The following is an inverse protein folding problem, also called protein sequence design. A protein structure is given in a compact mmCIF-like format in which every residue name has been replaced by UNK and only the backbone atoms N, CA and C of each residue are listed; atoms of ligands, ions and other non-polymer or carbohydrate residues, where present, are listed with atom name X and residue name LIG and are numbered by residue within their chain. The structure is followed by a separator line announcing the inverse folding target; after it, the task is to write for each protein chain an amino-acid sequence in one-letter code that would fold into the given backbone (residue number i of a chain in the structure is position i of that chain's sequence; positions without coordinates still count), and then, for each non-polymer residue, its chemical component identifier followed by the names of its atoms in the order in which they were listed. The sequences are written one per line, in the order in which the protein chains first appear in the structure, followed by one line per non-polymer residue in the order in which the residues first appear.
data_IF_449867332413
#
_entry.id   IF_449867332413
#
_cell.length_a   1.000
_cell.length_b   1.000
_cell.length_c   1.000
_cell.angle_alpha   90.00
_cell.angle_beta   90.00
_cell.angle_gamma   90.00
#
_symmetry.space_group_name_H-M   'P 1'
#
loop_
_entity.id
_entity.type
_entity.pdbx_description
1 polymer ?
#
# COMPACT_ATOMS: atom_id res chain seq x y z
N UNK A 1 14.91 -19.04 17.84
CA UNK A 1 13.96 -18.67 17.95
C UNK A 1 12.15 -19.66 18.20
N UNK A 2 12.47 -20.53 17.63
CA UNK A 2 11.67 -21.73 17.89
C UNK A 2 12.07 -22.82 18.79
N UNK A 3 12.50 -22.87 20.04
CA UNK A 3 12.34 -24.13 21.28
C UNK A 3 11.83 -24.67 21.11
N UNK A 4 12.15 -26.14 21.14
CA UNK A 4 11.65 -27.08 21.64
C UNK A 4 10.13 -26.62 22.47
N UNK A 5 8.54 -27.08 22.00
CA UNK A 5 7.30 -26.77 22.84
C UNK A 5 7.51 -27.96 24.11
N UNK A 6 8.10 -28.85 23.38
CA UNK A 6 8.94 -29.82 24.79
C UNK A 6 9.51 -29.21 26.14
N UNK A 7 8.49 -28.69 27.31
CA UNK A 7 9.34 -28.87 28.28
C UNK A 7 11.03 -29.32 28.37
N UNK A 8 12.04 -28.53 28.14
CA UNK A 8 13.46 -29.05 28.67
C UNK A 8 13.07 -28.66 30.27
N UNK A 9 12.85 -29.93 31.02
CA UNK A 9 12.63 -30.08 32.31
C UNK A 9 14.02 -30.55 33.17
N UNK A 10 14.83 -30.61 33.54
CA UNK A 10 15.90 -31.18 33.94
C UNK A 10 14.78 -31.22 35.41
N UNK A 11 14.29 -32.59 35.79
CA UNK A 11 13.50 -33.14 36.76
C UNK A 11 14.30 -33.15 37.94
N UNK A 12 15.79 -33.61 37.93
CA UNK A 12 16.65 -33.77 39.14
C UNK A 12 17.57 -33.84 38.52
N UNK A 13 18.52 -33.25 39.97
CA UNK A 13 20.49 -32.88 39.38
C UNK A 13 20.58 -33.87 41.21
N UNK A 14 21.22 -34.84 40.61
CA UNK A 14 21.41 -35.33 42.25
C UNK A 14 23.10 -35.50 42.27
N UNK A 15 23.87 -35.08 43.41
CA UNK A 15 25.21 -35.30 43.54
C UNK A 15 25.56 -36.20 44.20
N UNK A 16 26.67 -37.16 43.70
CA UNK A 16 27.15 -38.34 44.18
C UNK A 16 27.60 -37.91 45.78
N UNK A 17 27.99 -36.51 46.06
CA UNK A 17 28.11 -36.81 47.46
C UNK A 17 28.22 -35.37 47.89
N UNK A 18 27.57 -34.80 49.13
CA UNK A 18 27.64 -33.10 49.32
C UNK A 18 25.94 -32.98 49.25
N UNK A 19 25.30 -32.03 49.26
CA UNK A 19 24.31 -30.67 49.24
C UNK A 19 23.52 -31.05 47.96
N UNK A 20 22.24 -30.98 47.91
CA UNK A 20 21.72 -30.83 46.58
C UNK A 20 21.59 -29.64 46.22
N UNK A 21 22.09 -29.60 44.63
CA UNK A 21 22.18 -27.91 43.99
C UNK A 21 21.28 -26.92 44.39
N UNK A 22 21.22 -25.74 44.62
CA UNK A 22 19.69 -24.83 44.54
C UNK A 22 19.85 -24.89 43.75
N UNK A 23 18.80 -24.87 43.38
CA UNK A 23 17.64 -24.80 41.98
C UNK A 23 17.53 -23.01 42.07
N UNK A 24 17.48 -22.24 40.63
CA UNK A 24 17.09 -20.73 40.52
C UNK A 24 16.57 -20.91 39.79
N UNK A 25 15.16 -20.42 40.24
CA UNK A 25 13.76 -20.11 38.98
C UNK A 25 14.39 -19.02 38.00
N UNK A 26 14.35 -19.91 37.34
CA UNK A 26 14.17 -18.98 35.76
C UNK A 26 13.50 -19.78 34.66
N UNK A 27 12.79 -18.75 33.93
CA UNK A 27 11.32 -19.61 32.81
C UNK A 27 12.09 -19.97 31.46
N UNK A 28 13.20 -19.61 31.54
CA UNK A 28 13.92 -20.64 30.27
C UNK A 28 14.88 -21.17 30.17
N UNK A 29 15.84 -21.56 31.01
CA UNK A 29 16.68 -22.40 32.01
C UNK A 29 16.16 -22.98 33.38
N UNK A 30 16.35 -24.56 33.32
CA UNK A 30 17.07 -24.43 34.85
C UNK A 30 18.15 -24.61 34.94
N UNK A 31 18.28 -23.57 36.47
CA UNK A 31 19.64 -23.53 36.57
C UNK A 31 19.98 -23.85 37.88
N UNK A 32 20.93 -24.07 38.09
CA UNK A 32 21.40 -24.77 39.49
C UNK A 32 22.49 -24.05 40.05
N UNK A 33 22.87 -23.88 41.50
CA UNK A 33 23.86 -23.23 41.86
C UNK A 33 24.86 -24.24 42.57
N UNK A 34 25.80 -24.79 41.84
CA UNK A 34 27.02 -25.50 42.37
C UNK A 34 28.13 -25.21 43.10
N UNK A 35 28.26 -25.47 44.55
CA UNK A 35 29.82 -24.89 45.29
C UNK A 35 30.37 -26.29 45.27
N UNK A 36 31.48 -25.95 44.98
CA UNK A 36 32.85 -27.09 44.80
C UNK A 36 33.72 -26.79 45.60
N UNK A 37 34.30 -27.39 46.39
CA UNK A 37 35.28 -27.10 47.61
C UNK A 37 36.72 -27.26 46.51
N UNK A 38 37.81 -27.02 46.99
CA UNK A 38 39.09 -26.81 46.25
C UNK A 38 39.34 -28.14 46.23
N UNK A 39 39.97 -28.77 45.16
CA UNK A 39 40.34 -29.97 45.07
C UNK A 39 38.83 -31.66 45.14
N UNK A 40 37.68 -31.32 45.63
CA UNK A 40 37.14 -32.20 44.94
C UNK A 40 36.00 -33.05 44.37
N UNK A 41 35.80 -33.70 43.62
CA UNK A 41 35.56 -34.34 42.25
C UNK A 41 34.21 -34.80 42.97
N UNK A 42 33.40 -34.23 42.48
CA UNK A 42 31.44 -34.34 42.53
C UNK A 42 30.57 -35.23 41.37
N UNK A 43 30.69 -36.16 41.02
CA UNK A 43 29.61 -36.63 39.86
C UNK A 43 28.06 -36.39 39.99
N UNK A 44 27.74 -35.62 38.97
CA UNK A 44 26.05 -35.11 39.09
C UNK A 44 25.81 -36.57 38.09
N UNK A 45 24.32 -36.68 38.86
CA UNK A 45 23.16 -37.35 38.10
C UNK A 45 22.34 -36.42 37.34
N UNK A 46 21.70 -36.20 36.23
CA UNK A 46 21.06 -35.06 35.50
C UNK A 46 19.76 -35.98 35.16
N UNK A 47 18.41 -35.71 35.43
CA UNK A 47 17.29 -36.65 35.25
C UNK A 47 16.61 -35.86 34.17
N UNK A 48 16.71 -35.79 32.73
CA UNK A 48 16.09 -35.02 31.84
C UNK A 48 14.79 -35.79 31.50
N UNK A 49 13.44 -34.76 31.43
CA UNK A 49 12.80 -35.19 30.42
C UNK A 49 12.54 -34.55 29.37
N UNK A 50 13.26 -34.94 28.23
CA UNK A 50 13.49 -34.41 26.79
C UNK A 50 13.83 -35.57 25.98
N UNK A 51 13.13 -34.93 24.51
CA UNK A 51 13.49 -36.43 23.49
C UNK A 51 14.91 -35.96 23.04
N UNK A 52 15.79 -34.94 23.26
CA UNK A 52 16.82 -34.46 22.90
C UNK A 52 17.69 -33.79 23.67
N UNK A 53 19.27 -34.82 23.78
CA UNK A 53 20.15 -33.84 24.77
C UNK A 53 20.41 -32.33 24.58
N UNK A 54 19.74 -31.89 25.59
CA UNK A 54 19.90 -30.25 26.25
C UNK A 54 21.59 -30.08 26.26
N UNK A 55 22.01 -28.89 25.94
CA UNK A 55 23.67 -27.98 26.20
C UNK A 55 23.25 -28.21 27.93
N UNK A 56 24.37 -28.52 28.33
CA UNK A 56 24.71 -27.99 29.72
C UNK A 56 25.88 -27.28 29.91
N UNK A 57 25.88 -25.56 30.25
CA UNK A 57 27.06 -25.02 30.28
C UNK A 57 27.08 -24.48 31.56
N UNK A 58 28.69 -24.76 32.31
CA UNK A 58 28.95 -24.23 33.49
C UNK A 58 29.67 -22.80 33.34
N UNK A 59 28.80 -22.00 34.13
CA UNK A 59 29.01 -20.31 33.72
C UNK A 59 29.69 -20.16 35.15
N UNK A 60 30.78 -19.32 35.75
CA UNK A 60 30.89 -18.87 37.01
C UNK A 60 30.33 -17.56 37.07
N UNK A 61 29.69 -17.16 38.37
CA UNK A 61 28.44 -16.67 38.69
C UNK A 61 28.42 -15.33 37.98
N UNK A 62 29.76 -14.36 37.89
CA UNK A 62 30.00 -13.02 37.66
C UNK A 62 29.83 -13.22 36.14
N UNK A 63 30.28 -14.24 35.29
CA UNK A 63 30.32 -14.36 33.64
C UNK A 63 28.58 -14.34 33.30
N UNK A 64 27.75 -15.20 34.39
CA UNK A 64 26.33 -15.72 33.96
C UNK A 64 25.83 -14.39 34.42
N UNK A 65 25.91 -13.36 34.96
CA UNK A 65 25.13 -12.05 35.68
C UNK A 65 25.65 -11.06 34.27
N UNK A 66 26.46 -11.35 33.74
CA UNK A 66 27.23 -10.42 32.61
C UNK A 66 26.18 -10.84 31.66
N UNK A 67 26.12 -11.88 31.29
CA UNK A 67 25.38 -12.69 29.99
C UNK A 67 24.00 -12.20 30.19
N UNK A 68 23.04 -12.78 31.50
CA UNK A 68 22.09 -12.32 31.82
C UNK A 68 21.86 -11.05 31.72
N UNK A 69 22.77 -9.49 31.86
CA UNK A 69 22.50 -8.67 31.82
C UNK A 69 22.30 -7.67 30.29
N UNK A 70 23.58 -8.54 29.24
CA UNK A 70 23.44 -8.10 27.61
C UNK A 70 22.58 -8.55 26.83
N UNK A 71 21.89 -10.25 27.14
CA UNK A 71 20.29 -10.32 26.73
C UNK A 71 19.48 -9.61 26.96
N UNK A 72 19.60 -9.15 28.07
CA UNK A 72 17.84 -8.43 28.87
C UNK A 72 18.51 -6.77 28.24
N UNK A 73 19.60 -6.41 28.01
CA UNK A 73 19.66 -4.97 27.31
C UNK A 73 19.32 -5.47 25.85
N UNK A 74 19.87 -6.83 25.44
CA UNK A 74 19.35 -6.84 24.25
C UNK A 74 17.59 -6.68 23.51
N UNK A 75 17.42 -7.63 24.40
CA UNK A 75 16.16 -7.72 24.09
C UNK A 75 15.06 -6.42 24.62
N UNK A 76 15.51 -5.62 25.04
CA UNK A 76 15.04 -4.42 25.33
C UNK A 76 14.90 -3.37 24.32
N UNK A 77 15.85 -2.94 23.61
CA UNK A 77 16.59 -2.87 22.29
C UNK A 77 15.74 -3.50 21.22
N UNK A 78 15.63 -4.33 21.13
CA UNK A 78 14.63 -4.96 19.84
C UNK A 78 13.03 -5.11 20.28
N UNK A 79 12.72 -4.83 21.34
CA UNK A 79 11.31 -4.52 22.06
C UNK A 79 11.30 -2.88 21.60
N UNK A 80 12.17 -2.17 21.98
CA UNK A 80 12.23 -0.87 21.77
C UNK A 80 11.84 -0.20 20.17
N UNK A 81 12.61 -0.61 19.51
CA UNK A 81 12.85 -0.22 17.96
C UNK A 81 11.32 -1.14 17.55
N UNK A 82 10.87 -2.40 17.69
CA UNK A 82 9.75 -2.33 16.99
C UNK A 82 8.68 -2.12 17.76
N UNK A 83 8.71 -1.46 18.55
CA UNK A 83 7.58 -0.70 19.27
C UNK A 83 7.06 0.69 18.98
N UNK A 84 8.23 1.29 18.82
CA UNK A 84 8.49 2.67 17.77
C UNK A 84 8.19 2.69 16.27
N UNK A 85 8.70 1.87 15.71
CA UNK A 85 8.22 1.26 14.41
C UNK A 85 6.76 1.33 14.57
N UNK A 86 5.95 0.43 15.59
CA UNK A 86 4.65 0.16 15.41
C UNK A 86 4.06 1.38 15.68
N UNK A 87 3.93 2.23 16.37
CA UNK A 87 3.81 3.40 16.82
C UNK A 87 3.97 4.58 15.83
N UNK A 88 5.41 4.81 15.16
CA UNK A 88 5.50 5.52 14.03
C UNK A 88 4.11 5.14 12.84
N UNK A 89 4.09 4.08 12.44
CA UNK A 89 3.34 3.64 11.23
C UNK A 89 2.12 3.77 11.20
N UNK A 90 1.55 3.44 12.36
CA UNK A 90 0.46 4.05 12.94
C UNK A 90 -0.23 5.41 12.69
N UNK A 91 0.54 6.27 13.71
CA UNK A 91 0.49 7.87 13.57
C UNK A 91 0.57 7.93 11.99
N UNK A 92 1.43 7.69 11.78
CA UNK A 92 1.59 8.19 9.58
C UNK A 92 0.18 7.71 8.99
N UNK A 93 -0.43 6.19 9.60
CA UNK A 93 -1.61 6.51 8.84
C UNK A 93 -2.71 6.94 9.30
N UNK A 94 -2.85 7.50 10.73
CA UNK A 94 -4.07 8.64 10.91
C UNK A 94 -3.51 9.95 10.38
N UNK A 95 -2.31 10.37 9.72
CA UNK A 95 -2.20 11.47 8.98
C UNK A 95 -2.75 11.24 7.43
N UNK A 96 -2.25 10.02 7.25
CA UNK A 96 -2.45 9.54 5.17
C UNK A 96 -3.46 9.14 5.06
N UNK A 97 -4.37 8.24 5.78
CA UNK A 97 -5.53 7.31 6.01
C UNK A 97 -5.10 6.45 4.68
N UNK A 98 -4.27 6.01 4.32
CA UNK A 98 -3.37 5.05 3.16
C UNK A 98 -3.66 3.63 3.46
N UNK A 99 -4.10 2.56 2.86
CA UNK A 99 -4.16 1.17 3.59
C UNK A 99 -3.47 0.27 3.60
N UNK A 100 -2.15 0.92 2.66
CA UNK A 100 -0.71 0.44 3.10
C UNK A 100 0.11 0.53 4.67
N UNK A 101 -0.27 1.74 5.70
CA UNK A 101 0.17 1.87 6.64
C UNK A 101 -0.21 1.17 7.52
N UNK A 102 -1.42 0.63 7.63
CA UNK A 102 -2.32 -0.13 8.66
C UNK A 102 -1.71 -1.76 8.55
N UNK A 103 -1.46 -2.43 7.07
CA UNK A 103 -1.17 -3.31 6.84
C UNK A 103 0.53 -3.64 7.15
N UNK A 104 1.68 -2.54 7.57
CA UNK A 104 2.57 -2.65 7.96
C UNK A 104 2.79 -2.59 9.37
N UNK A 105 1.49 -1.34 9.44
CA UNK A 105 1.63 -1.47 11.46
C UNK A 105 1.33 -2.78 11.57
N UNK A 106 0.36 -3.81 11.35
CA UNK A 106 -0.26 -4.54 11.85
C UNK A 106 1.00 -6.09 11.64
N UNK A 107 1.80 -6.00 10.59
CA UNK A 107 2.99 -6.99 10.85
C UNK A 107 3.70 -6.73 12.23
N UNK A 108 4.15 -5.09 12.48
CA UNK A 108 5.71 -4.89 13.43
C UNK A 108 4.31 -4.97 14.82
N UNK A 109 3.21 -4.58 14.73
CA UNK A 109 2.74 -5.37 16.06
C UNK A 109 2.28 -6.42 16.18
N UNK A 110 2.44 -7.54 15.01
CA UNK A 110 2.54 -8.71 15.31
C UNK A 110 3.95 -9.38 15.64
N UNK A 111 4.67 -8.84 15.06
CA UNK A 111 5.45 -8.89 15.48
C UNK A 111 6.35 -8.75 16.93
N UNK A 112 6.43 -7.54 17.58
CA UNK A 112 6.53 -7.17 18.61
C UNK A 112 5.36 -7.86 19.79
N UNK A 113 4.21 -8.37 19.74
CA UNK A 113 3.67 -9.30 19.96
C UNK A 113 4.15 -10.87 20.48
N UNK A 114 4.95 -11.52 19.47
CA UNK A 114 5.66 -12.53 19.31
C UNK A 114 6.75 -12.04 20.30
N UNK A 115 7.58 -11.19 20.00
CA UNK A 115 8.81 -10.84 20.89
C UNK A 115 8.41 -10.89 22.37
N UNK A 116 7.45 -9.85 22.63
CA UNK A 116 6.84 -10.06 24.12
C UNK A 116 6.78 -11.54 24.79
N UNK A 117 6.34 -12.65 23.84
CA UNK A 117 5.83 -13.73 24.46
C UNK A 117 7.12 -14.35 24.44
N UNK A 118 8.40 -14.41 23.55
CA UNK A 118 9.23 -15.19 22.93
C UNK A 118 10.34 -14.97 24.12
N UNK A 119 10.17 -13.05 24.81
CA UNK A 119 11.53 -12.81 25.53
C UNK A 119 10.56 -13.27 27.15
N UNK A 120 9.42 -13.45 27.53
CA UNK A 120 8.98 -13.95 28.41
C UNK A 120 8.46 -12.68 29.55
N UNK A 121 8.07 -11.71 28.43
CA UNK A 121 7.64 -10.57 28.93
C UNK A 121 6.07 -10.53 29.65
N UNK A 122 5.19 -11.13 29.41
CA UNK A 122 3.82 -11.45 29.42
C UNK A 122 3.67 -12.72 30.39
N UNK A 123 4.57 -13.08 30.75
CA UNK A 123 4.77 -14.03 31.57
C UNK A 123 5.05 -13.48 33.49
N UNK A 124 6.38 -12.57 33.04
CA UNK A 124 6.36 -11.25 34.31
C UNK A 124 5.53 -10.56 34.47
N UNK A 125 4.26 -10.01 33.37
CA UNK A 125 3.25 -8.98 33.36
C UNK A 125 2.06 -9.50 34.36
N UNK A 126 1.75 -10.78 33.49
CA UNK A 126 0.51 -10.99 34.06
C UNK A 126 0.51 -12.34 34.87
N UNK A 127 1.74 -13.07 35.07
CA UNK A 127 1.69 -14.60 36.07
C UNK A 127 0.99 -15.70 35.16
N UNK A 128 1.45 -15.71 33.85
CA UNK A 128 0.75 -16.92 32.92
C UNK A 128 1.15 -17.99 33.02
N UNK A 129 0.32 -18.94 32.81
CA UNK A 129 0.99 -20.53 33.13
C UNK A 129 1.96 -20.79 31.92
N UNK A 130 2.57 -22.17 32.51
CA UNK A 130 3.75 -22.42 31.30
C UNK A 130 2.65 -22.67 29.70
N UNK A 131 1.29 -23.76 30.14
CA UNK A 131 0.41 -23.70 29.24
C UNK A 131 -0.29 -22.84 28.35
N UNK A 132 -0.58 -21.73 28.59
CA UNK A 132 -1.46 -20.78 28.68
C UNK A 132 -0.08 -19.75 27.39
N UNK A 133 1.03 -20.00 28.22
CA UNK A 133 1.93 -19.18 27.46
C UNK A 133 2.33 -20.17 25.72
N UNK A 134 2.28 -21.22 25.92
CA UNK A 134 2.50 -21.99 24.54
C UNK A 134 1.05 -21.62 23.46
N UNK A 135 -0.35 -21.40 24.35
CA UNK A 135 -1.16 -20.89 23.43
C UNK A 135 -1.02 -19.45 23.12
N UNK A 136 -0.60 -18.34 23.65
CA UNK A 136 0.39 -16.83 23.09
C UNK A 136 0.42 -17.28 22.20
N UNK A 137 1.79 -18.13 22.36
CA UNK A 137 3.31 -18.68 21.26
C UNK A 137 2.52 -18.97 19.93
N UNK A 138 1.89 -19.65 20.33
CA UNK A 138 1.04 -20.65 19.08
C UNK A 138 0.07 -19.09 18.13
N UNK A 139 -0.60 -18.88 18.95
CA UNK A 139 -1.35 -17.36 18.08
C UNK A 139 -0.86 -16.60 17.85
N UNK A 140 0.34 -16.06 18.54
CA UNK A 140 1.23 -14.83 17.33
C UNK A 140 1.97 -15.42 17.00
N UNK A 141 2.00 -16.87 16.27
CA UNK A 141 3.28 -17.40 15.40
C UNK A 141 1.87 -17.34 13.87
N UNK A 142 0.55 -17.84 14.01
CA UNK A 142 -0.75 -17.58 13.41
C UNK A 142 -0.91 -16.23 12.91
N UNK A 143 -0.94 -15.30 14.05
CA UNK A 143 -0.99 -13.95 13.57
C UNK A 143 0.17 -12.98 13.01
N UNK A 144 0.98 -13.24 13.20
CA UNK A 144 2.09 -12.87 12.35
C UNK A 144 2.34 -13.36 11.11
N UNK A 145 1.75 -14.25 10.04
CA UNK A 145 1.70 -15.23 9.08
C UNK A 145 0.40 -14.53 8.46
N UNK A 146 -0.66 -14.63 9.18
CA UNK A 146 -1.59 -13.88 8.83
C UNK A 146 -1.02 -12.04 8.32
N UNK A 147 -0.51 -11.25 9.20
CA UNK A 147 -0.58 -9.58 8.95
C UNK A 147 0.42 -9.88 7.48
N UNK A 148 1.50 -10.98 7.59
CA UNK A 148 2.70 -10.70 6.28
C UNK A 148 1.85 -11.00 4.94
N UNK A 149 0.43 -11.80 5.25
CA UNK A 149 -0.33 -12.03 3.87
C UNK A 149 -1.17 -11.03 3.42
N UNK A 150 -1.45 -10.52 4.26
CA UNK A 150 -2.60 -9.09 4.78
C UNK A 150 -1.64 -8.14 3.97
N UNK A 151 -0.09 -7.80 3.97
CA UNK A 151 0.69 -7.19 4.05
C UNK A 151 0.68 -6.83 2.23
N UNK A 152 1.34 -8.54 2.19
CA UNK A 152 1.73 -8.69 0.38
C UNK A 152 0.28 -8.39 -0.24
N UNK A 153 -1.13 -8.64 0.11
CA UNK A 153 -2.02 -8.79 -0.29
C UNK A 153 -2.26 -6.98 -0.96
N UNK A 154 -1.99 -6.43 0.02
CA UNK A 154 -2.53 -4.91 0.15
C UNK A 154 -1.59 -4.07 -0.74
N UNK A 155 -0.15 -4.21 -0.29
CA UNK A 155 0.98 -3.81 -0.90
C UNK A 155 1.09 -3.91 -2.61
N UNK A 156 1.02 -4.91 -3.20
CA UNK A 156 1.22 -5.09 -4.22
C UNK A 156 -0.67 -5.63 -5.09
N UNK A 157 -1.30 -5.36 -3.99
CA UNK A 157 -2.70 -4.81 -4.70
C UNK A 157 -3.40 -6.13 -5.36
N UNK A 158 -3.38 -7.09 -5.09
CA UNK A 158 -4.09 -8.40 -5.41
C UNK A 158 -5.04 -8.02 -5.72
N UNK A 159 -6.29 -7.11 -4.64
CA UNK A 159 -7.47 -7.65 -5.31
C UNK A 159 -7.94 -7.13 -6.55
N UNK A 160 -6.96 -6.32 -7.84
CA UNK A 160 -7.10 -6.02 -8.44
C UNK A 160 -6.94 -6.63 -9.94
N UNK A 161 -6.25 -8.31 -9.07
CA UNK A 161 -5.75 -8.99 -9.83
C UNK A 161 -7.34 -9.89 -10.69
N UNK A 162 -6.69 -10.71 -11.46
CA UNK A 162 -7.92 -12.07 -12.11
C UNK A 162 -8.69 -12.65 -10.93
N UNK A 163 -10.13 -12.59 -11.01
CA UNK A 163 -10.93 -13.57 -9.47
C UNK A 163 -10.05 -14.41 -8.98
N UNK A 164 -9.68 -15.86 -9.89
CA UNK A 164 -8.77 -16.19 -8.96
C UNK A 164 -7.97 -16.18 -8.42
N UNK A 165 -7.05 -15.16 -8.56
CA UNK A 165 -5.69 -14.70 -7.85
C UNK A 165 -6.59 -13.98 -6.14
N UNK A 166 -7.68 -13.31 -6.61
CA UNK A 166 -8.15 -12.58 -5.49
C UNK A 166 -8.94 -13.68 -4.56
N UNK A 167 -9.59 -14.78 -4.70
CA UNK A 167 -10.15 -15.80 -4.56
C UNK A 167 -9.33 -16.65 -3.43
N UNK A 168 -7.78 -16.99 -4.03
CA UNK A 168 -6.92 -17.94 -3.84
C UNK A 168 -6.03 -17.12 -2.18
N UNK A 169 -5.68 -15.73 -2.24
CA UNK A 169 -5.29 -14.68 -1.36
C UNK A 169 -6.35 -14.86 -0.56
N UNK A 170 -7.56 -14.59 -0.69
CA UNK A 170 -8.45 -14.66 0.61
C UNK A 170 -8.55 -15.88 1.25
N UNK A 171 -8.96 -16.78 0.47
CA UNK A 171 -9.05 -17.88 1.05
C UNK A 171 -7.79 -18.53 2.13
N UNK A 172 -6.69 -17.94 1.66
CA UNK A 172 -5.50 -18.34 2.03
C UNK A 172 -5.25 -17.36 3.60
N UNK A 173 -6.04 -15.91 3.44
CA UNK A 173 -6.04 -15.05 4.64
C UNK A 173 -6.71 -16.29 5.93
N UNK A 174 -8.11 -15.86 5.08
CA UNK A 174 -9.00 -17.08 6.65
C UNK A 174 -8.44 -17.84 7.13
N UNK A 175 -7.69 -18.97 6.13
CA UNK A 175 -7.06 -19.99 6.64
C UNK A 175 -6.26 -19.69 7.36
N UNK A 176 -5.23 -18.83 7.75
CA UNK A 176 -4.49 -18.22 8.81
C UNK A 176 -4.87 -17.60 9.99
N UNK A 177 -6.12 -17.03 9.81
CA UNK A 177 -7.11 -16.37 10.77
C UNK A 177 -7.65 -17.52 11.57
N UNK A 178 -7.98 -18.42 10.55
CA UNK A 178 -8.65 -19.65 11.58
C UNK A 178 -7.52 -20.30 12.44
N UNK A 179 -6.19 -20.61 12.11
CA UNK A 179 -5.21 -21.20 12.83
C UNK A 179 -4.85 -19.97 14.15
N UNK A 180 -5.60 -19.28 14.58
CA UNK A 180 -5.30 -18.09 15.88
C UNK A 180 -6.20 -19.20 16.76
N UNK A 181 -7.07 -19.35 16.36
CA UNK A 181 -8.57 -20.06 16.80
C UNK A 181 -8.11 -21.55 17.62
N UNK A 182 -7.10 -22.23 16.27
CA UNK A 182 -6.50 -23.77 16.17
C UNK A 182 -5.77 -23.55 17.72
N UNK A 183 -5.06 -21.98 17.81
CA UNK A 183 -4.09 -22.27 19.00
C UNK A 183 -4.49 -22.10 19.95
N UNK A 184 -5.73 -22.10 20.10
CA UNK A 184 -6.54 -22.22 21.70
C UNK A 184 -6.74 -23.68 22.35
N UNK A 185 -7.28 -24.59 20.86
CA UNK A 185 -7.63 -25.66 21.24
C UNK A 185 -6.40 -26.68 20.87
N UNK A 186 -5.33 -26.58 20.12
CA UNK A 186 -4.19 -27.49 19.92
C UNK A 186 -2.95 -26.42 19.65
N UNK A 187 -1.89 -26.30 20.36
CA UNK A 187 -1.68 -24.82 19.67
C UNK A 187 -0.04 -25.76 19.33
N UNK A 188 0.22 -27.03 19.41
CA UNK A 188 1.60 -27.78 18.46
C UNK A 188 0.89 -27.59 17.38
N UNK A 189 -0.27 -28.10 16.97
CA UNK A 189 -0.62 -28.47 15.47
C UNK A 189 -0.48 -26.40 15.10
N UNK A 190 -1.34 -26.03 15.77
CA UNK A 190 -1.21 -24.33 15.05
C UNK A 190 -0.01 -23.67 14.73
N UNK A 191 1.09 -23.44 15.63
CA UNK A 191 2.31 -23.65 15.45
C UNK A 191 2.86 -24.14 14.40
N UNK A 192 3.09 -25.22 14.41
CA UNK A 192 3.56 -26.30 12.98
C UNK A 192 3.03 -25.44 11.25
N UNK A 193 1.72 -25.67 11.73
CA UNK A 193 1.25 -25.26 10.21
C UNK A 193 0.94 -23.63 10.62
N UNK A 194 1.29 -22.47 11.33
CA UNK A 194 1.72 -21.65 11.16
C UNK A 194 3.05 -21.04 10.85
N UNK A 195 4.27 -22.01 10.98
CA UNK A 195 5.40 -21.59 10.70
C UNK A 195 5.61 -22.40 8.87
N UNK A 196 4.88 -23.63 8.76
CA UNK A 196 4.87 -23.87 6.91
C UNK A 196 4.17 -23.00 6.07
N UNK A 197 3.27 -22.42 7.08
CA UNK A 197 2.89 -21.46 6.31
C UNK A 197 2.96 -19.91 6.15
N UNK A 198 4.04 -19.51 6.79
CA UNK A 198 4.93 -18.76 7.20
C UNK A 198 6.23 -18.78 6.02
N UNK A 199 6.49 -20.35 5.64
CA UNK A 199 7.58 -20.67 4.58
C UNK A 199 7.26 -20.62 3.26
N UNK A 200 5.67 -21.19 3.27
CA UNK A 200 5.28 -21.08 2.16
C UNK A 200 5.03 -19.59 1.41
N UNK A 201 4.08 -18.26 2.20
CA UNK A 201 4.33 -17.14 2.34
C UNK A 201 5.88 -16.77 1.70
N UNK A 202 6.91 -17.36 2.09
CA UNK A 202 8.02 -16.69 1.99
C UNK A 202 8.35 -17.01 0.44
N UNK A 203 8.67 -18.16 0.06
CA UNK A 203 8.60 -18.95 -0.87
C UNK A 203 7.53 -18.39 -2.29
N UNK A 204 6.51 -18.58 -2.00
CA UNK A 204 5.25 -17.87 -2.96
C UNK A 204 5.26 -16.27 -3.02
N UNK A 205 5.69 -15.56 -2.27
CA UNK A 205 5.99 -14.23 -2.20
C UNK A 205 7.11 -14.39 -3.07
N UNK A 206 8.28 -14.59 -2.87
CA UNK A 206 9.79 -14.36 -3.78
C UNK A 206 9.21 -14.14 -5.01
N UNK A 207 8.33 -15.86 -5.31
CA UNK A 207 8.15 -16.03 -6.84
C UNK A 207 7.28 -15.17 -7.31
N UNK A 208 6.03 -14.52 -6.39
CA UNK A 208 5.08 -13.56 -6.84
C UNK A 208 6.14 -12.12 -6.96
N UNK A 209 6.81 -11.26 -6.11
CA UNK A 209 7.58 -10.51 -6.11
C UNK A 209 8.58 -10.43 -7.70
N UNK A 210 8.91 -11.42 -7.39
CA UNK A 210 9.74 -11.51 -9.46
C UNK A 210 9.12 -11.39 -10.30
N UNK A 211 8.03 -12.18 -10.52
CA UNK A 211 7.49 -12.02 -11.74
C UNK A 211 6.54 -10.86 -12.33
N UNK A 212 6.20 -10.04 -10.79
CA UNK A 212 5.79 -8.50 -10.41
C UNK A 212 6.55 -7.65 -11.05
N UNK A 213 8.10 -7.66 -10.70
CA UNK A 213 9.25 -6.90 -10.85
C UNK A 213 9.71 -7.07 -12.18
N UNK A 214 9.53 -8.39 -12.91
CA UNK A 214 9.49 -8.59 -14.50
C UNK A 214 8.90 -8.18 -15.27
N UNK A 215 7.98 -8.00 -14.82
CA UNK A 215 6.60 -7.25 -15.95
C UNK A 215 6.59 -5.59 -15.28
N UNK A 216 8.03 -4.92 -14.47
CA UNK A 216 7.91 -3.46 -14.54
C UNK A 216 7.21 -2.73 -13.71
N UNK A 217 6.85 -3.61 -12.44
CA UNK A 217 5.92 -3.34 -11.76
C UNK A 217 6.84 -2.43 -10.39
N UNK A 218 6.65 -1.48 -10.16
CA UNK A 218 7.70 -0.19 -9.27
C UNK A 218 7.82 -1.01 -7.83
N UNK A 219 6.34 -1.01 -7.25
CA UNK A 219 6.35 -1.70 -5.79
C UNK A 219 6.46 -3.15 -5.51
N UNK A 220 6.59 -4.16 -6.46
CA UNK A 220 7.43 -5.57 -6.66
C UNK A 220 9.09 -5.13 -6.42
N UNK A 221 9.38 -4.69 -7.25
CA UNK A 221 11.23 -4.05 -7.23
C UNK A 221 11.45 -3.23 -5.97
N UNK A 222 10.79 -2.44 -5.08
CA UNK A 222 11.05 -1.96 -3.74
C UNK A 222 11.08 -2.92 -2.77
N UNK A 223 10.09 -3.86 -3.12
CA UNK A 223 10.16 -4.84 -1.82
C UNK A 223 11.46 -6.54 -2.03
N UNK A 224 12.19 -5.85 -3.24
CA UNK A 224 13.07 -7.11 -3.48
C UNK A 224 14.30 -7.10 -2.39
N UNK A 225 14.76 -6.28 -1.74
CA UNK A 225 15.87 -6.27 -0.52
C UNK A 225 15.28 -6.48 0.39
N UNK A 226 14.25 -6.46 0.70
CA UNK A 226 13.64 -7.02 2.32
C UNK A 226 12.94 -8.42 2.18
N UNK A 227 12.61 -8.80 1.17
CA UNK A 227 12.22 -10.13 0.39
C UNK A 227 13.47 -11.09 0.65
N UNK A 228 14.64 -9.89 0.31
CA UNK A 228 15.60 -11.48 0.03
C UNK A 228 16.28 -11.30 1.27
N UNK A 229 16.49 -10.86 1.77
CA UNK A 229 16.87 -10.52 3.30
C UNK A 229 15.45 -11.64 3.85
N UNK A 230 14.50 -11.45 4.06
CA UNK A 230 13.73 -12.43 4.51
C UNK A 230 13.91 -13.69 4.08
N UNK A 231 13.87 -14.35 2.88
CA UNK A 231 14.43 -15.48 2.47
C UNK A 231 15.67 -15.81 3.20
N UNK A 232 16.60 -15.13 3.57
CA UNK A 232 18.06 -15.89 4.22
C UNK A 232 17.35 -15.86 5.46
N UNK A 233 16.59 -15.19 6.13
CA UNK A 233 16.24 -15.33 7.77
C UNK A 233 15.38 -16.76 7.74
N UNK A 234 14.57 -17.16 6.59
CA UNK A 234 13.92 -17.94 6.68
C UNK A 234 14.95 -19.35 6.58
N UNK A 235 15.67 -19.53 5.80
CA UNK A 235 16.79 -20.51 5.46
C UNK A 235 17.59 -20.68 6.87
N UNK A 236 18.25 -19.69 7.54
CA UNK A 236 19.14 -19.44 8.42
C UNK A 236 17.66 -20.15 10.13
N UNK A 237 16.19 -19.60 10.02
CA UNK A 237 15.28 -20.17 10.81
C UNK A 237 14.93 -21.70 10.94
N UNK A 238 14.97 -22.36 9.62
CA UNK A 238 14.91 -23.68 9.00
C UNK A 238 16.32 -24.21 9.38
N UNK A 239 17.77 -23.87 9.53
CA UNK A 239 18.67 -24.95 9.95
C UNK A 239 18.71 -24.85 11.24
N UNK A 240 18.00 -23.84 12.13
CA UNK A 240 17.93 -24.21 13.52
C UNK A 240 16.75 -25.13 13.78
N UNK A 241 16.07 -25.08 13.45
CA UNK A 241 14.60 -26.67 13.50
C UNK A 241 15.42 -27.60 13.22
N UNK A 242 16.24 -27.76 11.85
CA UNK A 242 17.03 -29.26 11.83
C UNK A 242 17.71 -29.21 12.65
N UNK A 243 18.20 -28.59 13.48
CA UNK A 243 19.37 -28.84 14.82
C UNK A 243 20.79 -28.34 13.90
N UNK A 244 21.40 -28.05 12.61
CA UNK A 244 22.38 -27.99 11.97
C UNK A 244 23.02 -26.45 12.75
N UNK A 245 22.45 -25.55 12.85
CA UNK A 245 22.53 -24.34 13.57
C UNK A 245 22.26 -24.14 14.77
N UNK A 246 22.80 -24.68 16.16
CA UNK A 246 22.60 -24.34 16.83
C UNK A 246 23.63 -23.23 17.88
N UNK A 247 23.29 -22.42 18.35
CA UNK A 247 23.97 -21.17 19.32
C UNK A 247 23.31 -20.33 19.80
N UNK A 248 23.52 -19.96 21.06
CA UNK A 248 22.74 -18.28 21.78
C UNK A 248 23.09 -17.14 20.26
N UNK A 249 24.29 -17.13 19.68
CA UNK A 249 24.53 -16.20 19.11
C UNK A 249 23.40 -16.05 17.60
N UNK A 250 23.02 -17.28 17.03
CA UNK A 250 22.36 -18.24 16.02
C UNK A 250 20.64 -17.20 16.50
N UNK A 251 20.64 -17.82 17.65
CA UNK A 251 19.55 -17.46 18.55
C UNK A 251 19.28 -15.61 18.37
N UNK A 252 19.98 -14.69 18.73
CA UNK A 252 19.75 -13.08 18.68
C UNK A 252 19.50 -12.89 17.99
N UNK A 253 21.05 -13.76 16.68
CA UNK A 253 20.82 -13.17 15.48
C UNK A 253 19.50 -13.04 14.36
N UNK A 254 18.53 -14.37 14.70
CA UNK A 254 17.51 -14.60 13.96
C UNK A 254 16.44 -13.52 14.76
N UNK A 255 16.38 -12.94 15.64
CA UNK A 255 15.48 -12.23 16.62
C UNK A 255 16.11 -10.91 15.91
N UNK A 256 17.38 -9.93 15.82
CA UNK A 256 17.34 -9.03 15.27
C UNK A 256 17.34 -8.96 13.61
N UNK A 257 17.37 -10.17 12.46
CA UNK A 257 17.40 -10.56 11.24
C UNK A 257 15.31 -10.07 11.38
N UNK A 258 14.70 -10.90 12.17
CA UNK A 258 13.14 -10.52 12.00
C UNK A 258 12.91 -8.82 12.32
N UNK A 259 13.38 -8.32 13.26
CA UNK A 259 13.20 -6.93 13.77
C UNK A 259 13.59 -6.24 12.35
N UNK A 260 14.74 -6.68 11.62
CA UNK A 260 15.57 -6.10 10.86
C UNK A 260 14.57 -6.07 9.28
N UNK A 261 13.78 -7.39 9.45
CA UNK A 261 12.82 -7.34 8.21
C UNK A 261 11.44 -6.19 8.36
N UNK A 262 11.14 -6.05 9.45
CA UNK A 262 10.01 -5.09 9.98
C UNK A 262 10.61 -3.68 9.67
N UNK A 263 11.41 -3.32 10.11
CA UNK A 263 12.05 -2.07 9.71
C UNK A 263 12.36 -1.92 8.25
N UNK A 264 12.85 -2.72 6.93
CA UNK A 264 13.00 -2.96 5.80
C UNK A 264 11.43 -2.95 5.57
N UNK A 265 10.50 -3.52 5.78
CA UNK A 265 9.13 -3.26 5.54
C UNK A 265 8.84 -1.88 6.03
N UNK A 266 8.80 -1.13 6.70
CA UNK A 266 8.47 0.00 7.37
C UNK A 266 9.19 1.02 6.53
N UNK A 267 10.27 1.19 6.18
CA UNK A 267 11.16 1.40 5.61
C UNK A 267 10.32 1.59 3.91
N UNK A 268 10.41 0.42 3.72
CA UNK A 268 9.83 0.57 1.69
C UNK A 268 8.41 1.09 1.89
N UNK A 269 7.72 0.83 2.58
CA UNK A 269 6.42 1.82 2.96
C UNK A 269 6.29 2.83 2.95
N UNK A 270 6.96 3.65 3.79
CA UNK A 270 7.33 4.99 4.02
C UNK A 270 7.50 5.29 2.96
N UNK A 271 8.44 5.22 2.42
CA UNK A 271 9.41 5.78 0.75
C UNK A 271 8.46 5.18 -0.51
N UNK A 272 7.82 4.69 -0.55
CA UNK A 272 6.76 4.41 -1.31
C UNK A 272 5.26 5.13 -1.06
N UNK A 273 4.85 5.34 -0.02
CA UNK A 273 4.05 6.27 0.10
C UNK A 273 4.21 7.72 -0.09
N UNK A 274 5.50 8.40 0.48
CA UNK A 274 5.67 9.36 0.01
C UNK A 274 6.45 10.09 -1.60
N UNK A 275 7.14 8.63 -2.09
CA UNK A 275 7.62 8.97 -3.58
C UNK A 275 6.44 9.43 -4.49
N UNK A 276 5.29 8.69 -3.94
CA UNK A 276 3.84 9.29 -4.54
C UNK A 276 3.41 10.55 -4.40
N UNK A 277 3.92 11.33 -3.49
CA UNK A 277 3.62 12.94 -2.76
C UNK A 277 4.61 13.59 -3.53
N UNK A 278 5.78 13.22 -3.66
CA UNK A 278 6.78 14.41 -3.85
C UNK A 278 6.31 14.84 -5.57
N UNK A 279 6.14 16.07 -5.72
CA UNK A 279 5.89 16.47 -7.33
C UNK A 279 7.35 16.05 -7.85
N UNK A 280 7.86 15.59 -8.62
CA UNK A 280 9.32 15.37 -9.28
C UNK A 280 9.92 16.12 -9.69
N UNK A 281 10.71 17.17 -8.79
CA UNK A 281 11.63 18.22 -9.46
C UNK A 281 12.83 17.47 -9.76
N UNK A 282 12.67 16.93 -11.06
CA UNK A 282 13.95 16.35 -11.91
C UNK A 282 13.50 15.03 -12.32
N UNK A 283 12.83 14.06 -12.15
CA UNK A 283 12.10 13.41 -13.16
C UNK A 283 11.28 13.82 -14.64
N UNK A 284 11.28 12.95 -15.62
CA UNK A 284 10.08 13.22 -16.84
C UNK A 284 8.97 13.01 -15.83
N UNK A 285 8.10 14.29 -16.59
CA UNK A 285 6.52 14.09 -16.15
C UNK A 285 5.90 12.96 -16.90
N UNK A 286 5.08 12.23 -16.06
CA UNK A 286 4.32 10.84 -16.47
C UNK A 286 4.09 11.48 -17.61
N UNK A 287 3.73 10.32 -18.57
CA UNK A 287 2.98 10.84 -20.11
C UNK A 287 1.35 11.19 -19.49
N UNK A 288 0.97 10.83 -18.23
CA UNK A 288 -0.09 11.52 -17.81
C UNK A 288 -0.36 12.95 -17.54
N UNK A 289 0.65 13.14 -16.92
CA UNK A 289 1.46 14.50 -16.55
C UNK A 289 1.84 15.52 -17.88
N UNK A 290 2.31 14.99 -18.79
CA UNK A 290 2.79 15.32 -19.91
C UNK A 290 1.34 15.91 -21.02
N UNK A 291 0.31 14.45 -20.70
CA UNK A 291 -0.67 15.03 -21.67
C UNK A 291 -1.71 15.88 -20.85
N UNK A 292 -2.10 16.30 -20.03
CA UNK A 292 -2.46 17.25 -18.76
C UNK A 292 -1.99 18.53 -18.95
N UNK A 293 -0.54 18.56 -19.01
CA UNK A 293 0.04 20.06 -19.20
C UNK A 293 -0.11 20.54 -20.46
N UNK A 294 0.09 19.54 -21.69
CA UNK A 294 -0.19 19.45 -23.44
C UNK A 294 -1.53 20.08 -23.13
N UNK A 295 -2.48 19.86 -22.85
CA UNK A 295 -3.89 20.28 -23.07
C UNK A 295 -4.25 21.60 -22.19
N UNK A 296 -3.85 21.37 -21.05
CA UNK A 296 -3.72 23.23 -20.51
C UNK A 296 -3.04 23.84 -21.24
N UNK A 297 -1.84 23.81 -21.48
CA UNK A 297 -0.41 24.87 -22.25
C UNK A 297 -1.51 25.11 -23.59
N UNK A 298 -2.13 24.08 -24.46
CA UNK A 298 -2.93 24.48 -25.31
C UNK A 298 -4.44 25.41 -25.49
N UNK A 299 -4.61 25.39 -23.97
CA UNK A 299 -5.87 26.13 -23.82
C UNK A 299 -7.04 25.84 -23.70
N UNK A 300 -6.98 24.90 -23.46
CA UNK A 300 -8.55 23.87 -23.84
C UNK A 300 -8.51 23.16 -22.77
N UNK A 301 -9.58 23.12 -21.96
CA UNK A 301 -10.32 22.12 -21.10
C UNK A 301 -10.48 20.80 -21.62
N UNK A 302 -10.70 19.78 -20.05
CA UNK A 302 -11.30 18.51 -20.72
C UNK A 302 -12.77 18.68 -20.44
N UNK A 303 -13.51 17.85 -21.45
CA UNK A 303 -14.73 18.26 -21.11
C UNK A 303 -15.71 16.56 -21.55
N UNK A 304 -16.14 16.08 -20.30
CA UNK A 304 -16.83 14.65 -20.38
C UNK A 304 -18.08 14.74 -19.87
N UNK A 305 -18.87 14.02 -20.67
CA UNK A 305 -20.49 13.81 -20.82
C UNK A 305 -20.77 11.89 -20.34
N UNK A 306 -21.53 12.12 -19.60
CA UNK A 306 -21.84 10.62 -19.09
C UNK A 306 -23.51 10.78 -19.24
N UNK A 307 -23.52 9.81 -20.45
CA UNK A 307 -25.23 9.99 -20.82
C UNK A 307 -26.21 9.55 -19.33
N UNK A 308 -25.66 8.53 -18.86
CA UNK A 308 -26.70 7.48 -18.32
C UNK A 308 -26.79 8.27 -16.46
N UNK A 309 -25.53 9.11 -16.12
CA UNK A 309 -25.89 9.77 -15.21
C UNK A 309 -26.55 11.41 -15.60
N UNK A 310 -26.96 11.76 -16.75
CA UNK A 310 -27.02 12.76 -17.31
C UNK A 310 -26.02 14.07 -16.78
N UNK A 311 -25.05 13.94 -16.82
CA UNK A 311 -23.71 14.59 -15.99
C UNK A 311 -22.76 15.05 -17.16
N UNK A 312 -22.55 16.64 -16.93
CA UNK A 312 -20.95 16.84 -18.04
C UNK A 312 -20.48 17.70 -16.98
N UNK A 313 -19.22 17.51 -17.03
CA UNK A 313 -17.63 17.98 -16.10
C UNK A 313 -17.18 18.17 -17.13
N UNK A 314 -16.47 19.47 -16.85
CA UNK A 314 -15.55 20.22 -17.47
C UNK A 314 -14.52 21.09 -16.52
N UNK A 315 -13.08 21.17 -16.94
CA UNK A 315 -11.95 20.96 -16.53
C UNK A 315 -11.92 23.00 -15.76
N UNK A 316 -11.12 23.19 -14.88
CA UNK A 316 -11.69 24.60 -14.06
C UNK A 316 -11.06 25.70 -15.06
N UNK A 317 -10.28 25.42 -16.32
CA UNK A 317 -9.74 26.23 -17.77
C UNK A 317 -10.66 27.24 -18.00
N UNK A 318 -12.28 26.23 -18.25
CA UNK A 318 -13.48 26.24 -19.12
C UNK A 318 -13.87 27.51 -18.32
N UNK A 319 -14.25 27.32 -17.00
CA UNK A 319 -15.04 27.83 -15.87
C UNK A 319 -14.57 29.51 -15.23
N UNK A 320 -13.12 29.23 -15.03
CA UNK A 320 -12.46 30.05 -15.72
C UNK A 320 -12.70 31.38 -17.07
N UNK A 321 -12.81 30.55 -17.73
CA UNK A 321 -12.73 31.29 -19.11
C UNK A 321 -14.14 31.59 -19.01
N UNK A 322 -14.93 31.68 -17.95
CA UNK A 322 -16.59 31.96 -18.36
C UNK A 322 -16.39 32.47 -16.81
N UNK A 323 -15.25 33.74 -16.09
CA UNK A 323 -15.39 34.31 -14.83
C UNK A 323 -16.27 33.79 -13.54
N UNK A 324 -16.21 32.06 -14.10
CA UNK A 324 -16.73 31.46 -12.49
C UNK A 324 -15.57 30.55 -12.07
N UNK A 325 -15.70 30.45 -10.60
CA UNK A 325 -14.66 29.56 -9.55
C UNK A 325 -14.17 28.63 -9.65
N UNK A 326 -13.30 27.94 -9.77
CA UNK A 326 -13.00 26.05 -10.17
C UNK A 326 -14.75 25.22 -9.09
N UNK A 327 -14.92 24.84 -10.12
CA UNK A 327 -16.26 23.48 -9.36
C UNK A 327 -18.03 24.60 -9.01
N UNK A 328 -17.54 26.03 -9.24
CA UNK A 328 -19.30 26.06 -9.13
C UNK A 328 -20.06 26.30 -10.30
N UNK A 329 -19.86 25.45 -11.19
CA UNK A 329 -20.60 24.68 -12.47
C UNK A 329 -21.20 23.55 -11.73
N UNK A 330 -22.49 23.46 -11.75
CA UNK A 330 -23.29 22.09 -11.65
C UNK A 330 -23.09 21.21 -12.93
N UNK A 331 -22.57 20.39 -12.29
CA UNK A 331 -22.39 18.65 -13.25
C UNK A 331 -23.40 18.35 -13.94
N UNK A 332 -25.06 18.77 -13.62
CA UNK A 332 -25.91 18.32 -14.56
C UNK A 332 -25.84 19.06 -15.67
N UNK A 333 -26.32 18.17 -16.69
CA UNK A 333 -26.90 18.57 -18.44
C UNK A 333 -27.65 19.97 -18.28
N UNK A 334 -28.23 19.98 -17.45
CA UNK A 334 -29.33 20.97 -17.57
C UNK A 334 -28.99 22.09 -17.17
N UNK A 335 -27.99 22.35 -16.00
CA UNK A 335 -27.64 23.72 -15.56
C UNK A 335 -26.14 23.85 -16.73
N UNK A 336 -25.62 23.15 -16.95
CA UNK A 336 -24.50 23.50 -17.71
C UNK A 336 -25.69 23.95 -19.28
N UNK A 337 -26.24 23.74 -19.99
CA UNK A 337 -27.60 24.29 -21.09
C UNK A 337 -27.75 25.66 -20.73
N UNK A 338 -27.74 26.14 -19.21
CA UNK A 338 -28.70 27.47 -18.70
C UNK A 338 -27.43 28.40 -19.12
N UNK A 339 -26.22 27.75 -19.34
CA UNK A 339 -25.25 28.76 -19.23
C UNK A 339 -24.95 29.39 -20.94
N UNK A 340 -25.32 28.22 -21.68
CA UNK A 340 -25.54 28.18 -23.23
C UNK A 340 -26.14 29.29 -23.75
N UNK A 341 -26.18 30.06 -24.83
CA UNK A 341 -26.79 31.01 -25.64
C UNK A 341 -28.42 30.23 -25.93
N UNK A 342 -29.43 30.98 -25.71
CA UNK A 342 -30.72 30.38 -26.22
C UNK A 342 -30.61 29.54 -27.81
N UNK A 343 -30.12 30.09 -28.68
CA UNK A 343 -29.90 29.84 -29.96
C UNK A 343 -29.29 28.82 -30.13
N UNK A 344 -28.55 28.29 -29.32
CA UNK A 344 -27.46 27.08 -29.48
C UNK A 344 -27.80 25.80 -28.93
N UNK A 345 -28.66 26.20 -27.60
CA UNK A 345 -29.06 25.39 -26.70
C UNK A 345 -29.66 24.09 -27.82
N UNK A 346 -31.12 24.05 -28.42
CA UNK A 346 -31.65 22.92 -29.08
C UNK A 346 -30.80 22.34 -29.68
N UNK A 347 -29.96 23.05 -30.79
CA UNK A 347 -28.70 22.91 -31.69
C UNK A 347 -28.05 21.31 -30.32
N UNK A 348 -27.78 21.43 -29.54
CA UNK A 348 -26.69 21.00 -28.66
C UNK A 348 -27.17 19.68 -27.99
N UNK A 349 -28.82 20.11 -27.47
CA UNK A 349 -29.59 18.73 -27.01
C UNK A 349 -30.08 18.04 -28.26
N UNK A 350 -30.42 17.88 -29.26
CA UNK A 350 -30.40 17.65 -30.35
C UNK A 350 -28.63 16.66 -30.58
N UNK A 351 -27.95 17.10 -30.27
CA UNK A 351 -26.80 16.54 -31.09
C UNK A 351 -26.17 15.55 -29.79
N UNK A 352 -26.76 15.75 -28.51
CA UNK A 352 -26.55 14.85 -27.63
C UNK A 352 -27.29 13.39 -27.47
N UNK A 353 -28.58 13.68 -27.59
CA UNK A 353 -29.51 13.14 -28.14
C UNK A 353 -29.30 11.85 -29.16
N UNK A 354 -28.59 12.38 -30.04
CA UNK A 354 -28.21 11.74 -31.64
C UNK A 354 -27.40 10.86 -31.18
N UNK A 355 -26.11 11.36 -30.38
CA UNK A 355 -25.23 10.33 -29.91
C UNK A 355 -25.90 9.26 -29.10
N UNK A 356 -26.66 9.60 -27.94
CA UNK A 356 -26.79 8.55 -27.19
C UNK A 356 -27.63 7.13 -27.87
N UNK A 357 -28.59 7.49 -28.79
CA UNK A 357 -29.71 6.81 -30.09
C UNK A 357 -27.89 5.98 -31.32
N UNK A 358 -27.31 6.77 -31.58
CA UNK A 358 -26.45 5.76 -31.76
C UNK A 358 -25.54 4.81 -31.09
N UNK A 359 -25.51 4.90 -29.93
CA UNK A 359 -24.53 4.54 -29.24
C UNK A 359 -22.94 4.69 -29.36
N UNK A 360 -22.68 6.34 -29.70
CA UNK A 360 -21.29 6.72 -29.66
C UNK A 360 -21.46 7.39 -31.12
N UNK A 361 -19.92 8.24 -30.96
CA UNK A 361 -19.78 8.62 -32.34
C UNK A 361 -19.27 9.73 -32.04
N UNK A 362 -18.71 10.99 -32.86
CA UNK A 362 -18.05 12.01 -32.29
C UNK A 362 -18.69 13.65 -32.68
N UNK A 363 -18.24 14.06 -31.58
CA UNK A 363 -18.97 15.49 -31.70
C UNK A 363 -17.75 16.89 -31.90
N UNK A 364 -18.59 17.58 -33.05
CA UNK A 364 -17.59 18.58 -33.25
C UNK A 364 -18.47 19.80 -33.37
N UNK A 365 -18.57 20.47 -32.36
CA UNK A 365 -19.79 22.16 -32.35
C UNK A 365 -19.14 22.70 -31.83
N UNK A 366 -19.59 24.47 -32.19
CA UNK A 366 -19.21 25.66 -31.82
C UNK A 366 -20.16 26.20 -31.13
N UNK A 367 -20.35 26.72 -29.66
CA UNK A 367 -21.65 27.33 -29.57
C UNK A 367 -21.25 28.62 -28.67
N UNK A 368 -22.56 29.31 -28.01
CA UNK A 368 -21.70 30.43 -26.91
C UNK A 368 -22.13 29.73 -25.61
N UNK A 369 -21.57 30.39 -24.76
CA UNK A 369 -21.95 30.45 -23.09
C UNK A 369 -21.46 31.99 -22.53
N UNK A 370 -22.61 32.16 -22.07
CA UNK A 370 -22.83 33.20 -20.89
C UNK A 370 -21.71 33.51 -19.85
N UNK A 371 -21.04 34.38 -20.01
CA UNK A 371 -19.68 34.48 -19.07
C UNK A 371 -20.19 35.48 -17.88
N UNK A 372 -19.58 35.60 -16.68
CA UNK A 372 -20.18 36.37 -15.31
C UNK A 372 -20.61 37.63 -15.49
N UNK A 373 -19.78 38.20 -16.62
CA UNK A 373 -19.98 39.63 -17.32
C UNK A 373 -21.03 40.08 -18.00
N UNK A 374 -22.28 38.69 -18.75
CA UNK A 374 -23.16 38.42 -19.32
C UNK A 374 -22.74 38.82 -20.60
N UNK A 375 -21.69 39.08 -21.28
CA UNK A 375 -21.06 39.08 -22.27
C UNK A 375 -21.13 37.38 -23.15
N UNK A 376 -20.95 37.43 -24.00
CA UNK A 376 -20.90 36.05 -24.59
C UNK A 376 -19.55 35.54 -24.67
N UNK A 377 -18.87 33.91 -25.14
CA UNK A 377 -17.71 33.79 -24.91
C UNK A 377 -18.20 32.41 -25.99
N UNK A 378 -17.48 32.41 -27.14
CA UNK A 378 -17.14 31.26 -27.95
C UNK A 378 -16.49 30.18 -27.78
N UNK A 379 -17.24 29.08 -27.64
CA UNK A 379 -16.66 27.98 -27.46
C UNK A 379 -16.35 26.80 -28.25
N UNK A 380 -15.74 26.21 -28.54
CA UNK A 380 -15.27 25.41 -29.96
C UNK A 380 -15.20 23.75 -29.04
N UNK A 381 -15.64 22.68 -29.41
CA UNK A 381 -16.09 21.73 -28.62
C UNK A 381 -15.86 20.47 -29.49
N UNK A 382 -14.49 19.79 -29.29
CA UNK A 382 -14.19 18.38 -30.48
C UNK A 382 -14.25 17.35 -28.89
N UNK A 383 -15.03 16.17 -29.03
CA UNK A 383 -15.17 15.07 -28.30
C UNK A 383 -15.86 13.35 -28.84
N UNK A 384 -15.41 12.62 -28.38
CA UNK A 384 -15.44 11.63 -29.07
C UNK A 384 -16.13 10.25 -28.09
N UNK A 385 -16.83 9.14 -27.81
CA UNK A 385 -17.41 8.24 -27.02
C UNK A 385 -15.99 7.74 -27.35
N UNK A 386 -16.17 6.68 -25.97
CA UNK A 386 -14.88 6.02 -25.19
C UNK A 386 -15.44 4.76 -24.81
N UNK A 387 -15.03 3.44 -25.56
CA UNK A 387 -15.87 2.46 -25.02
C UNK A 387 -15.63 2.31 -23.62
N UNK A 388 -16.53 1.80 -23.20
CA UNK A 388 -16.87 1.38 -21.32
C UNK A 388 -16.96 -0.22 -21.34
N UNK A 389 -16.42 -0.76 -20.42
CA UNK A 389 -16.64 -2.22 -20.27
C UNK A 389 -18.23 -2.66 -20.14
N UNK A 390 -18.78 -1.34 -19.42
CA UNK A 390 -20.24 -1.60 -19.72
C UNK A 390 -21.16 -1.35 -21.29
N UNK A 391 -21.10 -1.99 -22.10
CA UNK A 391 -22.04 -2.20 -23.62
C UNK A 391 -23.22 -1.08 -23.27
N UNK A 392 -23.57 -0.79 -22.02
CA UNK A 392 -24.87 0.12 -21.63
C UNK A 392 -24.62 1.45 -21.14
N UNK A 393 -23.12 2.11 -21.02
CA UNK A 393 -23.30 3.30 -20.36
C UNK A 393 -22.17 4.07 -21.50
N UNK A 394 -23.20 5.12 -22.18
CA UNK A 394 -21.90 5.93 -23.55
C UNK A 394 -21.17 6.73 -22.25
N UNK A 395 -20.14 7.03 -22.27
CA UNK A 395 -18.95 8.18 -21.99
C UNK A 395 -18.81 8.75 -23.19
N UNK A 396 -18.41 10.18 -23.32
CA UNK A 396 -18.00 11.33 -24.19
C UNK A 396 -16.65 11.96 -23.55
N UNK A 397 -15.66 12.00 -24.31
CA UNK A 397 -15.01 12.90 -23.87
C UNK A 397 -14.31 13.69 -24.96
N UNK A 398 -13.91 15.00 -24.69
CA UNK A 398 -12.94 15.53 -25.53
C UNK A 398 -12.78 16.79 -25.23
N UNK A 399 -12.01 18.10 -25.77
CA UNK A 399 -11.88 19.16 -25.35
C UNK A 399 -12.44 20.23 -25.86
N UNK A 400 -12.79 21.17 -25.05
CA UNK A 400 -13.26 22.22 -24.93
C UNK A 400 -12.61 23.58 -24.93
N UNK A 401 -12.34 24.52 -25.83
CA UNK A 401 -11.21 25.48 -26.29
C UNK A 401 -12.33 27.02 -26.08
N UNK A 402 -11.75 28.00 -25.68
CA UNK A 402 -12.40 29.51 -25.97
C UNK A 402 -11.51 29.88 -27.09
N UNK A 403 -12.74 30.40 -27.69
CA UNK A 403 -12.48 30.79 -29.17
C UNK A 403 -12.93 32.43 -29.66
N UNK A 404 -13.21 32.78 -28.44
CA UNK A 404 -13.70 34.04 -28.73
C UNK A 404 -12.97 35.17 -29.24
N UNK A 405 -11.78 35.08 -29.42
CA UNK A 405 -10.63 36.28 -29.55
C UNK A 405 -10.60 35.33 -31.52
N UNK A 406 -10.70 34.35 -31.70
CA UNK A 406 -10.55 33.93 -33.00
C UNK A 406 -11.61 34.22 -34.03
N UNK A 407 -13.02 33.74 -33.38
CA UNK A 407 -13.79 34.33 -33.85
C UNK A 407 -13.74 35.90 -34.11
N UNK A 408 -13.68 36.95 -32.69
CA UNK A 408 -13.79 38.29 -33.40
C UNK A 408 -12.61 39.05 -34.22
N UNK A 409 -11.63 38.15 -34.48
CA UNK A 409 -10.44 38.40 -35.05
C UNK A 409 -10.92 37.66 -36.62
N UNK A 410 -12.01 37.09 -37.19
CA UNK A 410 -12.26 36.50 -38.12
C UNK A 410 -13.74 37.57 -38.58
N UNK A 411 -13.98 37.61 -37.39
CA UNK A 411 -15.07 38.84 -38.06
C UNK A 411 -14.80 40.01 -38.61
N UNK A 412 -13.75 40.55 -37.43
CA UNK A 412 -13.02 41.71 -37.74
C UNK A 412 -12.34 42.07 -39.37
N UNK A 413 -11.73 40.77 -39.38
CA UNK A 413 -11.53 40.47 -40.90
C UNK A 413 -11.69 40.50 -42.35
N UNK A 414 -13.28 39.34 -41.93
CA UNK A 414 -14.85 39.81 -42.59
C UNK A 414 -15.33 41.24 -42.97
N UNK A 415 -15.10 41.50 -42.02
CA UNK A 415 -15.67 43.07 -42.20
C UNK A 415 -14.80 43.91 -42.88
N UNK A 416 -13.35 43.72 -42.39
CA UNK A 416 -12.67 45.00 -43.26
C UNK A 416 -12.26 44.63 -44.90
N UNK A 417 -12.75 43.32 -45.44
CA UNK A 417 -12.57 42.15 -46.71
C UNK A 417 -13.83 43.09 -47.16
N UNK A 418 -15.00 43.40 -47.13
CA UNK A 418 -15.97 43.77 -47.47
C UNK A 418 -16.49 45.43 -46.93
N UNK A 419 -15.88 46.05 -46.38
CA UNK A 419 -16.28 47.89 -45.76
C UNK A 419 -14.62 47.97 -45.85
N UNK A 420 -15.10 49.57 -46.59
CA UNK A 420 -13.88 50.74 -46.20
C UNK A 420 -14.02 51.21 -44.38
N UNK A 421 -12.38 50.41 -43.85
CA UNK A 421 -12.27 50.85 -42.47
C UNK A 421 -12.49 52.64 -42.20
N UNK A 422 -12.32 53.30 -42.70
CA UNK A 422 -12.68 54.54 -42.05
C UNK A 422 -13.47 54.71 -42.35
N UNK A 423 -14.42 55.10 -43.45
CA UNK A 423 -16.27 55.42 -43.51
C UNK A 423 -16.98 54.49 -43.15
N UNK A 424 -16.69 53.20 -43.12
CA UNK A 424 -17.74 52.14 -43.00
C UNK A 424 -18.53 51.64 -44.52
N UNK A 425 -18.56 51.99 -45.52
CA UNK A 425 -19.20 51.91 -46.25
C UNK A 425 -18.65 50.81 -47.30
N UNK A 426 -19.43 50.18 -48.35
CA UNK A 426 -18.58 49.33 -48.90
C UNK A 426 -17.55 49.64 -49.51
N UNK A 427 -16.53 48.46 -49.51
CA UNK A 427 -15.42 49.13 -50.05
C UNK A 427 -15.47 48.44 -51.68
N UNK A 428 -14.46 49.10 -52.31
CA UNK A 428 -14.60 49.24 -53.65
C UNK A 428 -14.52 47.74 -54.63
N UNK A 429 -14.19 46.60 -53.60
CA UNK A 429 -14.60 45.11 -54.39
C UNK A 429 -16.12 45.09 -54.18
N UNK A 430 -16.56 45.39 -53.34
CA UNK A 430 -17.80 44.85 -52.39
C UNK A 430 -19.17 45.84 -53.81
N UNK A 431 -18.38 47.04 -53.51
CA UNK A 431 -19.01 48.05 -54.79
C UNK A 431 -19.40 47.78 -55.89
N UNK A 432 -17.87 47.36 -56.32
CA UNK A 432 -17.98 46.58 -58.08
C UNK A 432 -18.95 45.28 -58.21
N UNK A 433 -18.49 44.75 -57.14
CA UNK A 433 -19.75 43.28 -57.27
C UNK A 433 -21.11 43.40 -57.64
N UNK A 434 -21.33 44.57 -56.50
CA UNK A 434 -22.69 45.17 -56.84
C UNK A 434 -23.73 45.18 -57.92
N UNK A 435 -22.43 46.19 -58.26
CA UNK A 435 -22.23 47.15 -59.57
C UNK A 435 -23.05 46.20 -60.92
N UNK A 436 -21.88 45.16 -61.01
CA UNK A 436 -22.13 44.18 -61.88
C UNK A 436 -23.66 43.25 -61.82
N UNK A 437 -23.22 42.85 -60.56
CA UNK A 437 -24.91 42.24 -60.19
C UNK A 437 -26.09 43.25 -60.29
N UNK A 438 -26.56 44.31 -60.55
CA UNK A 438 -27.05 45.19 -60.88
C UNK A 438 -27.27 45.37 -62.34
N UNK A 439 -26.20 45.66 -62.98
CA UNK A 439 -25.85 45.67 -63.81
C UNK A 439 -26.33 44.64 -65.59
N UNK A 440 -25.97 42.74 -64.71
CA UNK A 440 -26.68 41.70 -65.36
C UNK A 440 -28.26 41.75 -65.21
#
# INVERSE_FOLDING_TARGET
IWPDLDSRRLSALTPSVGFLPQRIENDRADIFKITIDPGQTITYTAEMASTRLSRIYMWKPLAYEFHVRELRLFNGIMLGITGLLGIFLTAVFAANHKLIFPSAALVTWCVLVYLCVDFGFWHKLLQISAEANAVYRAAAEAAMATSLAIFLHTFLRLGNWHGFARMLSSVWMIAQLALVFIAVLDPRLASTFARLSFAALGCAGAALILFLAIRGQDRALSLIPTWLLFLVWLFGAAMTLTGKLNGDIVVSALVAGLVLITVLIGFTVTQFAFRSVEPHYGAAPSEQQLRSLAVEGAGAAVWEWHARRNEIKIGAIAEMALGLNPGELSTKVKDFIKYMHPADQERFNVLLWSLQNKNGGEIRTDFRMRHADNSNRWFDLEAASVPTSDRRSLRCVGLLRDVTDQKRSQARLMQDAVLDSLTGLPNRELFLDRLKTAVA
#
